data_IF_765442174429
#
_entry.id   IF_765442174429
#
_cell.length_a   1.000
_cell.length_b   1.000
_cell.length_c   1.000
_cell.angle_alpha   90.00
_cell.angle_beta   90.00
_cell.angle_gamma   90.00
#
_symmetry.space_group_name_H-M   'P 1'
#
loop_
_entity.id
_entity.type
_entity.pdbx_description
1 polymer ?
#
# COMPACT_ATOMS: atom_id res chain seq x y z
N UNK A 1 16.84 -16.24 21.92
CA UNK A 1 16.23 -15.88 21.94
C UNK A 1 14.78 -15.68 21.06
N UNK A 2 13.63 -16.03 21.28
CA UNK A 2 12.73 -16.40 20.11
C UNK A 2 11.37 -15.43 20.43
N UNK A 3 11.31 -14.48 19.47
CA UNK A 3 9.96 -13.92 19.63
C UNK A 3 9.22 -14.59 18.18
N UNK A 4 7.98 -15.07 18.32
CA UNK A 4 7.07 -15.69 17.44
C UNK A 4 5.98 -14.88 17.37
N UNK A 5 5.78 -14.90 15.82
CA UNK A 5 4.93 -14.56 15.23
C UNK A 5 3.99 -15.68 14.82
N UNK A 6 2.22 -15.85 15.85
CA UNK A 6 1.35 -17.17 15.39
C UNK A 6 0.36 -16.37 14.91
N UNK A 7 0.28 -16.77 13.70
CA UNK A 7 -0.85 -16.90 13.08
C UNK A 7 -2.27 -17.66 13.30
N UNK A 8 -3.30 -17.19 13.66
CA UNK A 8 -4.93 -17.90 12.86
C UNK A 8 -4.95 -17.83 11.74
N UNK A 9 -4.81 -18.87 10.85
CA UNK A 9 -4.60 -18.39 9.54
C UNK A 9 -6.38 -18.42 9.13
N UNK A 10 -7.14 -19.19 9.27
CA UNK A 10 -8.74 -19.16 9.02
C UNK A 10 -8.97 -17.68 9.82
N UNK A 11 -8.90 -17.45 10.66
CA UNK A 11 -9.48 -15.91 11.03
C UNK A 11 -8.97 -15.01 10.13
N UNK A 12 -7.48 -14.84 9.99
CA UNK A 12 -7.21 -13.77 9.33
C UNK A 12 -7.30 -13.68 7.93
N UNK A 13 -7.07 -15.20 7.07
CA UNK A 13 -7.80 -15.17 5.60
C UNK A 13 -9.44 -14.92 5.75
N UNK A 14 -10.34 -14.89 6.52
CA UNK A 14 -11.83 -14.85 6.61
C UNK A 14 -11.56 -13.37 6.48
N UNK A 15 -11.29 -12.34 7.34
CA UNK A 15 -11.07 -11.14 7.69
C UNK A 15 -10.09 -10.54 6.16
N UNK A 16 -9.27 -11.36 5.70
CA UNK A 16 -9.06 -10.54 4.16
C UNK A 16 -9.82 -10.48 2.99
N UNK A 17 -10.87 -11.51 2.91
CA UNK A 17 -12.13 -12.01 2.37
C UNK A 17 -13.15 -11.19 2.30
N UNK A 18 -13.41 -10.96 3.42
CA UNK A 18 -14.22 -10.21 4.20
C UNK A 18 -14.28 -8.89 3.18
N UNK A 19 -12.64 -7.97 3.32
CA UNK A 19 -12.00 -7.02 2.72
C UNK A 19 -12.18 -7.20 1.57
N UNK A 20 -11.99 -7.83 0.74
CA UNK A 20 -11.95 -7.95 -0.36
C UNK A 20 -13.61 -7.87 -1.13
N UNK A 21 -14.69 -8.45 -0.80
CA UNK A 21 -16.22 -8.66 -1.21
C UNK A 21 -16.43 -7.01 -0.73
N UNK A 22 -16.22 -6.58 0.16
CA UNK A 22 -16.51 -5.26 0.99
C UNK A 22 -16.05 -4.08 -0.25
N UNK A 23 -14.76 -4.49 -0.92
CA UNK A 23 -14.12 -3.51 -1.44
C UNK A 23 -14.10 -3.69 -3.26
N UNK A 24 -14.99 -3.77 -3.78
CA UNK A 24 -14.95 -4.17 -5.15
C UNK A 24 -13.75 -3.10 -6.12
N UNK A 25 -12.50 -4.22 -6.53
CA UNK A 25 -11.62 -3.13 -7.04
C UNK A 25 -10.38 -3.35 -6.03
N UNK A 26 -10.23 -3.96 -4.84
CA UNK A 26 -9.62 -3.96 -4.11
C UNK A 26 -7.68 -4.43 -4.73
N UNK A 27 -7.38 -3.43 -4.57
CA UNK A 27 -5.85 -4.07 -4.72
C UNK A 27 -4.68 -4.14 -3.75
N UNK A 28 -4.65 -5.45 -3.37
CA UNK A 28 -3.41 -5.77 -2.17
C UNK A 28 -2.21 -4.86 -2.18
N UNK A 29 -1.66 -4.14 -1.01
CA UNK A 29 -0.28 -3.78 -1.19
C UNK A 29 0.40 -4.70 -0.52
N UNK A 30 1.61 -5.25 -1.41
CA UNK A 30 2.83 -5.88 -0.06
C UNK A 30 3.55 -4.84 -0.64
N UNK A 31 4.55 -4.43 0.73
CA UNK A 31 5.79 -3.30 0.72
C UNK A 31 6.85 -3.36 1.62
N UNK A 32 7.89 -3.22 1.41
CA UNK A 32 8.83 -3.46 2.44
C UNK A 32 9.47 -4.70 3.13
N UNK A 33 9.20 -5.15 4.46
CA UNK A 33 9.10 -5.91 4.81
C UNK A 33 7.90 -7.29 4.67
N UNK A 34 6.83 -6.69 3.72
CA UNK A 34 5.33 -7.34 3.90
C UNK A 34 4.46 -7.19 5.32
N UNK A 35 4.83 -6.43 5.95
CA UNK A 35 4.03 -6.07 7.07
C UNK A 35 4.26 -6.75 8.22
N UNK A 36 5.56 -7.53 8.04
CA UNK A 36 5.69 -8.37 9.20
C UNK A 36 5.78 -9.83 8.70
N UNK A 37 4.76 -10.00 8.05
CA UNK A 37 4.73 -11.42 7.31
C UNK A 37 5.60 -11.86 6.29
N UNK A 38 6.46 -11.24 5.31
CA UNK A 38 7.50 -10.99 4.39
C UNK A 38 6.44 -11.09 2.51
N UNK A 39 7.54 -10.73 1.69
CA UNK A 39 6.41 -10.42 0.73
C UNK A 39 6.17 -11.45 0.27
N UNK A 40 6.88 -12.67 0.18
CA UNK A 40 6.31 -13.69 -0.40
C UNK A 40 4.79 -14.43 0.10
N UNK A 41 4.73 -14.14 1.65
CA UNK A 41 3.67 -14.67 2.26
C UNK A 41 2.89 -13.91 1.69
N UNK A 42 2.19 -12.85 1.50
CA UNK A 42 1.33 -11.52 0.53
C UNK A 42 1.27 -11.53 -0.49
N UNK A 43 2.20 -12.02 -1.37
CA UNK A 43 1.85 -12.31 -2.87
C UNK A 43 1.10 -13.49 -2.74
N UNK A 44 1.33 -14.84 -1.86
CA UNK A 44 0.61 -16.14 -2.24
C UNK A 44 -0.82 -15.85 -1.34
N UNK A 45 -0.62 -15.27 -0.53
CA UNK A 45 -2.25 -14.87 0.06
C UNK A 45 -2.84 -13.60 -1.21
N UNK A 46 -2.54 -12.69 -1.57
CA UNK A 46 -2.96 -11.94 -2.69
C UNK A 46 -3.54 -12.82 -3.97
N UNK A 47 -2.75 -13.69 -4.66
CA UNK A 47 -2.89 -14.72 -5.34
C UNK A 47 -4.06 -15.50 -5.35
N UNK A 48 -4.34 -16.14 -3.64
CA UNK A 48 -6.35 -16.65 -3.50
C UNK A 48 -7.15 -15.59 -3.45
N UNK A 49 -6.72 -14.36 -3.93
CA UNK A 49 -7.78 -13.23 -3.94
C UNK A 49 -8.43 -13.21 -5.51
N UNK A 50 -7.64 -13.96 -6.13
CA UNK A 50 -7.43 -13.72 -7.98
C UNK A 50 -7.81 -12.37 -8.07
N UNK A 51 -7.27 -11.56 -7.80
CA UNK A 51 -7.69 -9.79 -8.27
C UNK A 51 -6.05 -10.08 -9.22
N UNK A 52 -6.76 -8.56 -10.17
CA UNK A 52 -5.63 -8.95 -11.53
C UNK A 52 -4.64 -7.99 -11.43
N UNK A 53 -4.05 -7.68 -9.96
CA UNK A 53 -2.88 -6.45 -9.65
C UNK A 53 -2.88 -6.49 -8.44
N UNK A 54 -1.15 -6.26 -8.49
CA UNK A 54 -0.57 -5.86 -6.64
C UNK A 54 -0.12 -5.07 -6.59
N UNK A 55 -0.24 -4.38 -5.24
CA UNK A 55 0.75 -3.43 -5.36
C UNK A 55 2.14 -3.27 -4.59
N UNK A 56 3.30 -3.01 -5.10
CA UNK A 56 4.56 -2.85 -4.22
C UNK A 56 4.91 -1.62 -4.38
N UNK A 57 5.91 -1.58 -3.34
CA UNK A 57 6.34 -0.09 -2.79
C UNK A 57 7.88 0.00 -3.89
N UNK A 58 8.53 -0.82 -4.11
CA UNK A 58 9.82 -0.09 -5.11
C UNK A 58 10.02 -1.66 -5.88
N UNK A 59 10.44 -0.56 -7.56
CA UNK A 59 10.91 -1.65 -8.68
C UNK A 59 11.40 -3.13 -8.17
N UNK A 60 12.28 -2.89 -6.97
CA UNK A 60 13.14 -3.96 -6.52
C UNK A 60 12.30 -5.32 -5.80
N UNK A 61 11.14 -4.99 -5.61
CA UNK A 61 10.55 -5.66 -5.12
C UNK A 61 9.65 -7.12 -5.58
N UNK A 62 9.45 -6.25 -6.85
CA UNK A 62 8.95 -7.14 -8.13
C UNK A 62 9.46 -8.56 -8.20
N UNK A 63 10.52 -8.26 -8.07
CA UNK A 63 11.59 -9.78 -8.26
C UNK A 63 10.82 -10.55 -7.19
N UNK A 64 11.03 -10.55 -6.20
CA UNK A 64 10.12 -11.03 -4.74
C UNK A 64 8.91 -11.38 -5.16
N UNK A 65 7.54 -10.89 -5.56
CA UNK A 65 6.27 -11.05 -5.46
C UNK A 65 6.58 -11.55 -6.39
N UNK A 66 6.87 -11.90 -7.92
CA UNK A 66 7.24 -12.80 -9.03
C UNK A 66 7.66 -14.04 -8.57
N UNK A 67 8.85 -14.28 -7.67
CA UNK A 67 9.54 -15.67 -7.67
C UNK A 67 8.54 -15.97 -6.44
N UNK A 68 7.65 -15.84 -5.50
CA UNK A 68 6.54 -16.39 -5.01
C UNK A 68 5.27 -16.52 -5.57
N UNK A 69 5.69 -16.55 -7.00
CA UNK A 69 4.33 -16.90 -7.50
C UNK A 69 3.28 -16.08 -8.39
N UNK A 70 3.56 -14.35 -8.18
CA UNK A 70 2.29 -13.81 -8.60
C UNK A 70 3.11 -13.80 -10.15
N UNK A 71 1.55 -13.95 -11.00
CA UNK A 71 1.94 -13.92 -12.59
C UNK A 71 1.36 -12.37 -13.05
N UNK A 72 0.45 -11.84 -12.42
CA UNK A 72 -0.48 -10.99 -12.97
C UNK A 72 0.06 -9.56 -12.68
N UNK A 73 -0.49 -8.41 -13.38
CA UNK A 73 -0.41 -7.25 -13.21
C UNK A 73 0.60 -6.84 -11.55
N UNK A 74 1.42 -6.18 -11.77
CA UNK A 74 1.97 -5.29 -10.41
C UNK A 74 2.33 -3.70 -10.65
N UNK A 75 1.82 -3.30 -9.64
CA UNK A 75 2.03 -1.48 -9.58
C UNK A 75 2.65 -1.35 -9.16
N UNK A 76 4.33 -0.28 -9.48
CA UNK A 76 5.27 0.09 -8.60
C UNK A 76 4.80 1.32 -8.06
N UNK A 77 4.55 1.58 -6.69
CA UNK A 77 4.18 2.69 -5.76
C UNK A 77 5.13 4.06 -5.88
N UNK A 78 6.19 3.39 -5.76
CA UNK A 78 7.31 4.65 -5.81
C UNK A 78 7.01 4.91 -7.30
N UNK A 79 6.98 6.59 -7.29
CA UNK A 79 7.45 7.62 -8.70
C UNK A 79 8.21 7.15 -9.30
N UNK A 80 8.45 6.78 -10.74
CA UNK A 80 9.63 6.42 -11.83
C UNK A 80 10.21 7.84 -11.85
N UNK A 81 11.62 7.47 -11.92
CA UNK A 81 12.62 8.44 -12.23
C UNK A 81 13.98 7.86 -12.53
N UNK A 82 14.75 9.14 -13.86
CA UNK A 82 15.21 8.49 -14.75
C UNK A 82 16.46 7.65 -14.30
N UNK A 83 16.44 7.96 -12.59
CA UNK A 83 17.90 7.53 -12.15
C UNK A 83 17.47 6.22 -11.59
N UNK A 84 16.35 5.59 -11.42
CA UNK A 84 15.77 4.22 -11.00
C UNK A 84 15.82 3.12 -12.25
N UNK A 85 17.25 2.47 -12.07
CA UNK A 85 18.08 1.63 -12.96
C UNK A 85 16.81 0.41 -13.22
N UNK A 86 16.08 -0.07 -11.57
CA UNK A 86 15.90 -1.13 -11.62
C UNK A 86 14.17 -1.21 -12.19
N UNK A 87 13.71 0.37 -11.77
CA UNK A 87 12.18 0.61 -12.66
C UNK A 87 12.58 0.82 -14.15
N UNK A 88 13.65 1.26 -14.40
CA UNK A 88 13.65 1.26 -15.97
C UNK A 88 13.66 0.47 -16.74
N UNK A 89 14.12 -0.79 -15.92
CA UNK A 89 14.38 -2.12 -16.51
C UNK A 89 12.92 -2.94 -17.13
N UNK A 90 12.16 -2.55 -16.04
CA UNK A 90 10.77 -3.14 -15.44
C UNK A 90 9.64 -2.54 -16.74
N UNK A 91 10.12 -1.08 -17.03
CA UNK A 91 9.21 -0.35 -17.38
C UNK A 91 8.23 -0.69 -18.77
N UNK A 92 8.97 -1.26 -19.59
CA UNK A 92 8.53 -1.90 -21.26
C UNK A 92 8.24 -3.50 -20.96
N UNK A 93 7.84 -4.00 -19.39
CA UNK A 93 7.14 -4.86 -18.77
C UNK A 93 5.93 -4.46 -18.91
N UNK A 94 4.90 -5.87 -20.04
CA UNK A 94 3.42 -5.17 -19.98
C UNK A 94 2.93 -5.58 -19.07
N UNK A 95 3.48 -6.59 -17.93
CA UNK A 95 2.41 -6.57 -16.34
C UNK A 95 2.61 -5.57 -15.25
N UNK A 96 3.66 -4.36 -15.89
CA UNK A 96 4.15 -3.22 -15.16
C UNK A 96 3.05 -2.42 -15.06
N UNK A 97 2.81 -1.90 -14.36
CA UNK A 97 2.23 -0.47 -14.01
C UNK A 97 3.02 0.24 -13.11
N UNK A 98 3.64 1.35 -13.79
CA UNK A 98 4.25 2.47 -13.52
C UNK A 98 3.79 4.05 -12.71
N UNK A 99 4.14 4.05 -11.71
CA UNK A 99 3.02 5.55 -11.07
C UNK A 99 4.50 6.78 -11.48
N UNK A 100 3.80 7.57 -12.13
CA UNK A 100 4.29 9.15 -12.49
C UNK A 100 3.82 10.02 -11.85
N UNK A 101 4.45 11.27 -11.16
CA UNK A 101 4.14 12.37 -10.69
C UNK A 101 4.56 13.72 -11.05
N UNK A 102 5.21 13.25 -12.16
CA UNK A 102 5.76 14.60 -12.76
C UNK A 102 5.24 14.81 -14.23
N UNK A 103 4.95 16.02 -14.90
CA UNK A 103 5.00 16.30 -16.15
C UNK A 103 6.22 15.92 -16.94
N UNK A 104 7.26 16.54 -16.72
CA UNK A 104 8.62 15.95 -17.08
C UNK A 104 8.82 14.38 -17.22
N UNK A 105 8.76 13.96 -16.35
CA UNK A 105 9.21 12.37 -16.19
C UNK A 105 7.76 11.68 -17.58
N UNK A 106 6.80 12.19 -17.53
CA UNK A 106 5.33 11.43 -18.64
C UNK A 106 6.25 11.77 -19.41
N UNK A 107 6.50 12.59 -20.02
CA UNK A 107 7.28 13.35 -21.21
C UNK A 107 8.35 12.80 -21.76
N UNK A 108 9.34 12.05 -20.37
CA UNK A 108 10.87 11.53 -21.00
C UNK A 108 10.34 9.85 -21.64
N UNK A 109 8.97 9.24 -20.37
CA UNK A 109 8.66 8.09 -20.96
C UNK A 109 7.97 7.89 -22.20
N UNK A 110 6.82 8.88 -22.39
CA UNK A 110 6.69 9.23 -24.22
C UNK A 110 7.31 8.90 -24.94
N UNK A 111 8.48 9.65 -24.58
CA UNK A 111 9.79 9.82 -25.82
C UNK A 111 10.17 8.46 -25.68
N UNK A 112 10.78 7.84 -24.80
CA UNK A 112 11.48 6.62 -24.12
C UNK A 112 11.14 4.82 -24.39
N UNK A 113 10.11 5.15 -23.97
CA UNK A 113 8.89 3.92 -23.83
C UNK A 113 7.55 3.80 -24.26
N UNK A 114 7.33 4.73 -25.06
CA UNK A 114 5.80 4.73 -25.65
C UNK A 114 4.89 3.46 -25.47
N UNK A 115 5.65 2.30 -25.13
CA UNK A 115 4.26 1.23 -24.29
C UNK A 115 4.23 1.38 -22.83
N UNK A 116 4.64 1.76 -22.59
CA UNK A 116 4.91 1.63 -21.21
C UNK A 116 3.11 2.09 -20.00
N UNK A 117 3.06 1.03 -19.32
CA UNK A 117 1.62 1.47 -18.77
C UNK A 117 1.93 1.93 -17.45
N UNK A 118 1.34 3.14 -17.67
CA UNK A 118 1.16 4.02 -16.07
C UNK A 118 -0.01 4.77 -15.31
N UNK A 119 0.06 5.27 -14.43
CA UNK A 119 -1.09 5.63 -14.07
C UNK A 119 -0.30 7.50 -13.37
N UNK A 120 -0.81 8.19 -13.33
CA UNK A 120 -0.43 9.62 -12.87
C UNK A 120 -1.13 10.01 -11.68
N UNK A 121 0.15 10.03 -10.75
CA UNK A 121 -0.24 10.42 -9.27
C UNK A 121 -0.59 11.68 -8.90
N UNK A 122 -1.77 12.04 -8.07
CA UNK A 122 -2.13 13.31 -8.13
C UNK A 122 -1.49 14.10 -7.08
N UNK A 123 -1.54 15.17 -6.81
CA UNK A 123 -1.00 15.61 -5.17
C UNK A 123 -1.91 16.35 -4.24
N UNK A 124 -1.93 15.27 -3.26
CA UNK A 124 -3.31 15.80 -2.59
C UNK A 124 -2.64 16.39 -1.15
N UNK A 125 -3.69 16.74 0.07
CA UNK A 125 -2.92 17.34 0.71
C UNK A 125 -1.97 16.90 1.64
N UNK A 126 -1.53 15.70 1.46
CA UNK A 126 -0.63 15.15 2.44
C UNK A 126 0.80 16.00 1.39
N UNK A 127 0.90 17.13 0.56
CA UNK A 127 2.06 17.51 -0.30
C UNK A 127 3.21 16.18 -0.23
N UNK A 128 3.36 15.42 -0.91
CA UNK A 128 4.36 14.53 -0.64
C UNK A 128 5.24 14.34 -1.82
N UNK A 129 4.19 13.91 -2.95
CA UNK A 129 4.69 13.89 -4.55
C UNK A 129 2.83 13.72 -5.50
N UNK A 130 3.57 14.48 -6.42
CA UNK A 130 2.08 14.00 -7.33
C UNK A 130 1.92 15.29 -8.32
N UNK A 131 1.58 15.33 -9.47
CA UNK A 131 0.57 16.41 -10.34
C UNK A 131 -0.05 17.24 -9.60
N UNK A 132 0.12 18.62 -9.35
CA UNK A 132 -0.59 19.26 -9.29
C UNK A 132 -1.98 19.78 -9.65
N UNK A 133 -3.39 20.28 -9.21
CA UNK A 133 -3.99 20.29 -9.32
C UNK A 133 -4.43 21.37 -10.44
N UNK A 134 -3.41 22.06 -10.95
CA UNK A 134 -2.96 23.36 -11.91
C UNK A 134 -2.35 22.61 -13.07
N UNK A 135 -1.73 21.77 -12.91
CA UNK A 135 -1.13 21.02 -13.69
C UNK A 135 -1.75 19.69 -14.99
N UNK A 136 -2.97 19.15 -14.35
CA UNK A 136 -3.94 18.33 -14.57
C UNK A 136 -4.22 18.21 -15.90
N UNK A 137 -4.35 19.71 -16.53
CA UNK A 137 -4.53 20.12 -17.83
C UNK A 137 -3.29 19.95 -18.85
N UNK A 138 -2.23 19.76 -18.24
CA UNK A 138 -1.26 19.53 -18.81
C UNK A 138 -0.58 17.79 -18.81
N UNK A 139 -1.52 17.09 -18.63
CA UNK A 139 -0.56 16.02 -18.50
C UNK A 139 -1.25 14.80 -20.02
N UNK A 140 -0.36 15.22 -21.28
CA UNK A 140 -0.31 14.46 -22.33
C UNK A 140 0.03 13.47 -21.87
N UNK A 141 -0.68 12.23 -22.00
CA UNK A 141 -0.61 10.52 -21.92
C UNK A 141 0.08 10.20 -23.13
N UNK A 142 -0.47 10.81 -24.62
CA UNK A 142 0.06 10.53 -25.82
C UNK A 142 0.19 9.08 -26.36
N UNK A 143 1.06 8.72 -26.52
CA UNK A 143 1.19 7.09 -26.77
C UNK A 143 1.27 6.45 -25.84
N UNK A 144 1.43 6.70 -24.39
CA UNK A 144 1.25 5.55 -23.38
C UNK A 144 0.24 4.78 -23.05
N UNK A 145 0.71 3.76 -22.18
CA UNK A 145 -0.40 2.78 -21.37
C UNK A 145 -1.32 3.25 -20.44
N UNK A 146 -2.00 4.92 -20.84
CA UNK A 146 -2.31 5.12 -19.18
C UNK A 146 -3.54 4.80 -18.69
N UNK A 147 -3.41 4.19 -18.08
CA UNK A 147 -4.20 3.39 -16.63
C UNK A 147 -5.24 4.56 -16.10
N UNK A 148 -4.82 5.40 -16.07
CA UNK A 148 -5.59 5.94 -15.26
C UNK A 148 -4.64 6.94 -13.85
N UNK A 149 -5.48 7.52 -12.95
CA UNK A 149 -5.36 8.24 -11.65
C UNK A 149 -4.95 7.62 -10.35
N UNK A 150 -3.84 7.74 -9.79
CA UNK A 150 -3.72 7.41 -8.62
C UNK A 150 -3.21 8.91 -7.65
N UNK A 151 -3.94 8.51 -6.14
CA UNK A 151 -4.25 9.61 -5.17
C UNK A 151 -3.56 8.62 -3.76
N UNK A 152 -2.48 9.51 -2.77
CA UNK A 152 -2.73 8.79 -1.94
C UNK A 152 -2.98 10.09 -1.02
N UNK A 153 -4.08 9.03 -0.47
CA UNK A 153 -5.30 10.38 0.64
C UNK A 153 -4.18 10.19 2.20
N UNK A 154 -5.29 11.55 3.05
CA UNK A 154 -4.26 11.03 4.10
C UNK A 154 -5.42 10.78 4.59
N UNK A 155 -5.17 10.14 6.39
CA UNK A 155 -6.16 9.54 7.05
C UNK A 155 -7.39 10.08 7.50
N UNK A 156 -7.61 11.17 7.24
CA UNK A 156 -8.63 11.79 7.57
C UNK A 156 -9.30 12.96 6.84
N UNK A 157 -10.72 13.37 6.79
CA UNK A 157 -11.25 14.32 5.80
C UNK A 157 -11.07 13.98 3.97
N UNK A 158 -11.27 12.49 3.51
CA UNK A 158 -10.50 11.98 1.92
C UNK A 158 -11.50 12.20 0.68
N UNK A 159 -13.15 12.11 1.43
CA UNK A 159 -13.79 12.29 0.41
C UNK A 159 -13.93 13.38 -0.52
N UNK A 160 -14.32 14.36 0.00
CA UNK A 160 -14.40 15.81 -0.78
C UNK A 160 -13.05 15.92 -1.12
N UNK A 161 -11.89 15.84 -0.88
CA UNK A 161 -10.89 16.41 -1.86
C UNK A 161 -10.55 15.34 -2.98
N UNK A 162 -10.92 13.89 -2.14
CA UNK A 162 -10.44 12.85 -3.65
C UNK A 162 -11.65 12.89 -4.88
N UNK A 163 -12.87 13.34 -4.50
CA UNK A 163 -13.88 13.40 -5.41
C UNK A 163 -13.36 14.75 -6.23
N UNK A 164 -13.02 16.01 -5.63
CA UNK A 164 -12.21 16.96 -6.21
C UNK A 164 -11.50 16.53 -7.31
N UNK A 165 -10.40 16.31 -7.21
CA UNK A 165 -9.36 15.59 -7.74
C UNK A 165 -9.48 14.45 -8.94
N UNK A 166 -10.48 13.39 -8.43
CA UNK A 166 -10.78 12.42 -9.48
C UNK A 166 -11.61 13.42 -10.75
N UNK A 167 -12.41 14.05 -10.33
CA UNK A 167 -13.12 15.04 -11.01
C UNK A 167 -12.50 15.89 -11.98
N UNK A 168 -12.05 16.25 -11.77
CA UNK A 168 -10.89 17.22 -12.50
C UNK A 168 -10.03 16.40 -13.39
N UNK A 169 -9.59 15.16 -12.74
CA UNK A 169 -8.63 14.38 -13.70
C UNK A 169 -9.23 13.89 -14.91
N UNK A 170 -10.07 12.73 -14.46
CA UNK A 170 -11.02 12.34 -15.50
C UNK A 170 -11.77 12.79 -16.46
N UNK A 171 -12.13 14.67 -16.11
CA UNK A 171 -12.46 15.07 -17.24
C UNK A 171 -11.59 15.75 -18.65
N UNK A 172 -10.29 15.71 -17.75
CA UNK A 172 -8.87 15.94 -18.87
C UNK A 172 -9.08 14.83 -19.54
N UNK A 173 -8.63 13.90 -19.44
CA UNK A 173 -8.28 12.07 -19.62
C UNK A 173 -9.15 11.10 -18.54
N UNK A 174 -9.97 10.41 -19.00
CA UNK A 174 -11.22 9.73 -18.69
C UNK A 174 -9.88 8.09 -18.86
N UNK A 175 -9.84 7.63 -17.36
CA UNK A 175 -9.32 6.24 -17.08
C UNK A 175 -9.60 5.81 -15.68
N UNK A 176 -9.40 4.89 -14.65
CA UNK A 176 -9.45 4.53 -13.52
C UNK A 176 -8.47 5.62 -12.83
N UNK A 177 -9.66 5.53 -11.46
CA UNK A 177 -9.24 6.35 -10.38
C UNK A 177 -8.68 5.45 -8.95
N UNK A 178 -7.74 5.41 -8.91
CA UNK A 178 -7.15 4.39 -7.65
C UNK A 178 -6.65 5.04 -6.30
N UNK A 179 -7.56 4.88 -5.33
CA UNK A 179 -7.72 5.60 -3.88
C UNK A 179 -6.64 4.42 -3.15
N UNK A 180 -6.56 5.86 -1.99
CA UNK A 180 -6.16 4.71 -0.33
C UNK A 180 -6.96 5.14 0.60
N UNK A 181 -6.85 4.32 1.68
CA UNK A 181 -7.43 5.06 3.37
C UNK A 181 -9.33 5.77 3.62
N UNK A 182 -9.86 5.20 2.13
CA UNK A 182 -10.60 5.73 2.15
C UNK A 182 -11.83 4.59 2.98
N UNK A 183 -12.86 4.60 3.94
CA UNK A 183 -13.77 3.88 4.35
C UNK A 183 -14.87 3.38 3.58
N UNK A 184 -15.31 2.29 3.83
CA UNK A 184 -16.24 1.64 2.32
C UNK A 184 -17.37 2.86 2.34
N UNK A 185 -18.16 3.43 2.93
CA UNK A 185 -18.97 4.36 3.00
C UNK A 185 -18.82 5.57 1.87
N UNK A 186 -17.71 5.64 2.12
CA UNK A 186 -17.04 6.98 1.13
C UNK A 186 -16.50 6.19 -0.05
N UNK A 187 -15.77 5.41 0.30
CA UNK A 187 -15.45 4.56 -1.14
C UNK A 187 -16.02 4.19 -1.97
N UNK A 188 -17.56 3.90 -1.85
CA UNK A 188 -18.87 3.56 -2.30
C UNK A 188 -19.60 4.64 -2.91
N UNK A 189 -19.63 5.84 -2.28
CA UNK A 189 -19.88 7.41 -2.74
C UNK A 189 -18.66 7.75 -3.72
N UNK A 190 -17.80 7.42 -3.66
CA UNK A 190 -16.74 8.02 -4.70
C UNK A 190 -17.18 7.44 -5.77
N UNK A 191 -16.89 5.87 -5.89
CA UNK A 191 -16.96 4.67 -7.27
C UNK A 191 -18.62 5.26 -8.00
N UNK A 192 -19.56 5.40 -7.28
CA UNK A 192 -20.94 5.71 -7.64
C UNK A 192 -20.61 7.16 -8.65
N UNK A 193 -20.09 8.28 -7.90
CA UNK A 193 -19.88 9.45 -8.16
C UNK A 193 -19.35 9.50 -9.66
N UNK A 194 -18.00 8.75 -9.63
CA UNK A 194 -17.04 8.78 -10.59
C UNK A 194 -17.65 8.24 -12.38
N UNK A 195 -18.65 7.66 -12.34
CA UNK A 195 -18.89 6.72 -13.25
C UNK A 195 -17.55 5.56 -14.10
N UNK A 196 -16.41 5.68 -13.51
CA UNK A 196 -15.56 4.87 -13.64
C UNK A 196 -14.64 3.83 -12.96
N UNK A 197 -13.91 3.14 -13.29
CA UNK A 197 -13.23 2.12 -12.41
C UNK A 197 -12.62 2.42 -11.71
N UNK A 198 -12.86 2.29 -10.25
CA UNK A 198 -12.54 2.58 -8.84
C UNK A 198 -11.70 1.59 -8.33
N UNK A 199 -10.50 1.64 -7.82
CA UNK A 199 -9.60 0.78 -7.50
C UNK A 199 -9.59 1.11 -5.73
N UNK A 200 -9.12 0.47 -5.16
CA UNK A 200 -8.69 0.52 -3.56
C UNK A 200 -7.44 -0.16 -3.16
N UNK A 201 -6.30 0.58 -2.85
CA UNK A 201 -5.09 0.22 -2.51
C UNK A 201 -4.78 0.04 -1.15
N UNK A 202 -5.09 -1.30 -0.70
CA UNK A 202 -5.08 -1.80 0.47
C UNK A 202 -3.98 -2.54 1.30
N UNK A 203 -2.86 -1.70 2.24
CA UNK A 203 -2.01 -2.60 3.07
C UNK A 203 -2.48 -2.73 4.38
N UNK A 204 -2.00 -1.86 4.54
CA UNK A 204 -2.18 -2.20 6.77
C UNK A 204 -3.92 -3.09 7.16
N UNK A 205 -4.43 -2.13 6.67
CA UNK A 205 -5.82 -2.34 7.25
C UNK A 205 -6.33 -4.10 6.45
N UNK A 206 -5.92 -4.43 5.50
CA UNK A 206 -6.00 -5.85 4.95
C UNK A 206 -4.87 -6.52 5.50
N UNK A 207 -3.78 -6.41 6.09
CA UNK A 207 -2.68 -7.52 6.40
C UNK A 207 -2.96 -7.11 8.22
N UNK A 208 -3.08 -6.36 8.68
CA UNK A 208 -3.09 -6.50 10.04
C UNK A 208 -4.57 -5.49 10.72
N UNK A 209 -5.46 -5.88 10.35
CA UNK A 209 -6.79 -5.47 10.44
C UNK A 209 -7.71 -6.61 11.45
N UNK A 210 -7.04 -7.78 11.25
CA UNK A 210 -7.32 -8.53 12.23
C UNK A 210 -6.82 -9.05 13.68
N UNK A 211 -6.33 -8.18 14.50
CA UNK A 211 -5.51 -8.15 16.01
C UNK A 211 -5.61 -9.24 16.08
N UNK A 212 -7.14 -9.54 16.51
CA UNK A 212 -7.27 -11.03 17.44
C UNK A 212 -6.77 -12.39 16.67
N UNK A 213 -6.51 -12.62 15.45
CA UNK A 213 -5.76 -13.57 14.58
C UNK A 213 -4.54 -13.62 14.59
N UNK A 214 -3.63 -12.53 15.19
CA UNK A 214 -2.37 -12.50 15.40
C UNK A 214 -1.71 -12.56 17.09
N UNK A 215 -0.85 -13.60 17.62
CA UNK A 215 -0.37 -13.28 18.37
C UNK A 215 1.34 -13.89 19.08
N UNK A 216 1.94 -12.59 19.27
CA UNK A 216 3.26 -12.72 19.67
C UNK A 216 3.89 -13.23 21.07
N UNK A 217 4.59 -14.16 20.68
CA UNK A 217 5.19 -14.92 22.15
C UNK A 217 6.61 -15.06 22.25
N UNK A 218 6.60 -14.54 23.18
CA UNK A 218 8.08 -14.42 23.76
C UNK A 218 8.88 -15.51 24.85
N UNK A 219 10.00 -16.15 24.30
CA UNK A 219 10.55 -16.85 25.68
C UNK A 219 11.08 -16.17 26.89
N UNK A 220 10.87 -16.32 28.00
CA UNK A 220 11.23 -15.95 29.34
C UNK A 220 12.39 -16.25 29.40
N UNK A 221 13.12 -15.25 29.71
CA UNK A 221 14.53 -15.84 30.11
C UNK A 221 14.91 -15.71 31.53
N UNK A 222 14.69 -14.88 32.11
CA UNK A 222 14.11 -14.79 33.55
C UNK A 222 13.38 -13.97 34.04
N UNK A 223 13.14 -14.45 35.82
CA UNK A 223 12.05 -13.86 36.45
C UNK A 223 12.58 -13.42 37.81
N UNK A 224 12.42 -12.46 38.06
CA UNK A 224 12.99 -11.60 39.37
C UNK A 224 12.06 -11.23 40.20
N UNK A 225 12.06 -11.04 41.34
CA UNK A 225 11.12 -10.76 42.08
C UNK A 225 11.47 -9.33 42.80
N UNK A 226 10.83 -7.94 42.59
CA UNK A 226 10.94 -7.00 42.40
C UNK A 226 10.26 -6.28 43.67
N UNK A 227 10.46 -5.07 44.63
CA UNK A 227 9.72 -4.93 45.68
C UNK A 227 9.51 -3.48 45.52
N UNK A 228 8.69 -2.94 46.02
CA UNK A 228 8.33 -1.60 46.01
C UNK A 228 9.44 -0.40 46.09
N UNK A 229 9.77 0.39 45.03
CA UNK A 229 11.00 1.61 44.99
C UNK A 229 12.07 1.19 44.53
N UNK A 230 12.24 -0.53 44.02
CA UNK A 230 13.42 -0.88 43.66
C UNK A 230 13.58 -0.17 42.44
N UNK A 231 14.81 0.33 41.79
CA UNK A 231 15.17 0.66 40.86
C UNK A 231 14.93 -0.51 39.41
N UNK A 232 14.76 -0.42 38.27
CA UNK A 232 15.02 -1.67 37.37
C UNK A 232 14.68 -0.63 36.24
N UNK A 233 15.25 -1.50 35.24
CA UNK A 233 14.95 -1.33 33.62
C UNK A 233 16.45 -0.22 33.45
N UNK A 234 17.07 -0.49 31.68
CA UNK A 234 17.87 0.86 31.85
C UNK A 234 17.28 2.56 32.12
N UNK A 235 16.14 2.87 31.96
CA UNK A 235 15.98 4.12 32.58
C UNK A 235 15.57 4.40 34.35
N UNK A 236 16.15 3.67 35.01
CA UNK A 236 16.35 3.22 36.45
C UNK A 236 14.84 3.39 36.72
N UNK A 237 13.58 2.98 36.60
CA UNK A 237 12.19 3.81 36.87
C UNK A 237 11.89 3.00 38.49
N UNK A 238 11.36 3.51 39.13
CA UNK A 238 10.78 2.98 40.28
C UNK A 238 10.00 1.98 40.23
N UNK A 239 10.03 0.80 40.64
CA UNK A 239 8.90 -0.48 40.71
C UNK A 239 7.33 0.24 41.47
N UNK A 240 6.40 0.13 40.83
CA UNK A 240 4.87 0.48 41.33
C UNK A 240 4.85 0.26 42.84
N UNK A 241 3.55 0.80 43.37
CA UNK A 241 3.24 0.89 45.00
C UNK A 241 2.52 -0.90 45.12
N UNK A 242 2.51 -1.87 44.11
CA UNK A 242 2.18 -2.95 44.18
C UNK A 242 3.33 -3.97 44.00
N UNK A 243 3.79 -5.08 45.00
CA UNK A 243 4.26 -6.28 44.65
C UNK A 243 3.64 -6.93 43.50
N UNK A 244 4.92 -6.76 42.10
CA UNK A 244 4.71 -7.86 41.00
C UNK A 244 5.87 -8.23 40.65
N UNK A 245 5.67 -9.15 39.10
CA UNK A 245 7.07 -10.24 38.77
C UNK A 245 7.43 -8.94 37.81
N UNK A 246 8.22 -9.05 37.42
CA UNK A 246 9.12 -8.15 36.05
C UNK A 246 9.49 -9.12 35.10
N UNK A 247 8.79 -9.40 34.30
CA UNK A 247 9.58 -10.23 32.98
C UNK A 247 10.84 -9.61 32.43
N UNK A 248 11.92 -9.83 31.89
CA UNK A 248 12.55 -9.69 31.00
C UNK A 248 12.60 -10.41 29.76
N UNK A 249 12.54 -9.86 28.52
CA UNK A 249 12.16 -10.71 27.08
C UNK A 249 13.56 -10.27 26.22
#
# INVERSE_FOLDING_TARGET
MTLKLNIDTRSWRNHIKELHEEFPGLVPVAKGNGYGFGLDVLAREAARLKDDCLAVGTAQEVAKVRDAGWSRDVIVLNPWRPFDETATVLIDDPQIITVVSRLEDLDELRKKHPRARVVAELMTSMRRHGITPEEIESVDAGSLGFEGWTMHLPLKGQLAEAKQLASAAIAHHRGAVWVSHLDIGDYRRLRTQLGVQTRMRMGTRLWLGAPQALSTTATVLDVHRITRGTRYGYHQARAPRATGRATRG
#
